data_IF_621294564664
#
_entry.id   IF_621294564664
#
_cell.length_a   1.000
_cell.length_b   1.000
_cell.length_c   1.000
_cell.angle_alpha   90.00
_cell.angle_beta   90.00
_cell.angle_gamma   90.00
#
_symmetry.space_group_name_H-M   'P 1'
#
loop_
_entity.id
_entity.type
_entity.pdbx_description
1 polymer ?
#
# COMPACT_ATOMS: atom_id res chain seq x y z
N UNK A 1 2.52 1.17 12.64
CA UNK A 1 1.68 0.05 12.77
C UNK A 1 1.82 -1.10 12.13
N UNK A 2 1.53 -2.00 13.24
CA UNK A 2 2.06 -3.36 12.45
C UNK A 2 0.59 -4.00 12.96
N UNK A 3 0.46 -4.80 11.49
CA UNK A 3 -0.74 -5.74 11.42
C UNK A 3 -0.59 -7.10 11.66
N UNK A 4 -1.49 -8.07 12.17
CA UNK A 4 -0.98 -8.97 12.66
C UNK A 4 -2.42 -9.81 12.21
N UNK A 5 -2.26 -10.92 11.52
CA UNK A 5 -3.46 -12.06 11.50
C UNK A 5 -3.75 -12.77 12.60
N UNK A 6 -4.84 -12.78 13.12
CA UNK A 6 -5.43 -13.29 14.54
C UNK A 6 -7.55 -13.54 14.08
N UNK A 7 -7.80 -14.76 15.13
CA UNK A 7 -9.14 -15.08 15.23
C UNK A 7 -9.91 -13.98 15.70
N UNK A 8 -9.20 -12.99 16.04
CA UNK A 8 -9.75 -12.16 16.94
C UNK A 8 -9.50 -10.32 16.62
N UNK A 9 -10.57 -9.50 17.14
CA UNK A 9 -10.21 -7.86 16.57
C UNK A 9 -9.02 -7.50 17.85
N UNK A 10 -7.54 -6.92 18.15
CA UNK A 10 -7.49 -5.97 19.17
C UNK A 10 -7.01 -5.02 18.65
N UNK A 11 -6.42 -4.03 19.61
CA UNK A 11 -5.91 -3.01 19.25
C UNK A 11 -4.75 -2.69 20.47
N UNK A 12 -3.26 -2.68 20.21
CA UNK A 12 -2.07 -2.23 21.29
C UNK A 12 -1.43 -1.03 20.98
N UNK A 13 -1.59 -0.25 21.86
CA UNK A 13 -0.83 0.83 21.69
C UNK A 13 0.39 1.17 22.50
N UNK A 14 1.42 1.59 22.50
CA UNK A 14 2.84 1.89 22.82
C UNK A 14 3.14 2.81 22.70
N UNK A 15 3.27 3.89 23.72
CA UNK A 15 3.73 5.37 23.64
C UNK A 15 4.11 6.07 24.52
N UNK A 16 4.91 7.14 24.72
CA UNK A 16 5.26 7.98 25.99
C UNK A 16 3.86 8.48 26.47
N UNK A 17 3.93 8.06 27.76
CA UNK A 17 2.45 8.14 28.80
C UNK A 17 1.75 9.65 28.81
N UNK A 18 2.91 10.55 28.39
CA UNK A 18 2.26 12.05 28.26
C UNK A 18 1.54 11.88 26.58
N UNK A 19 1.92 10.94 25.86
CA UNK A 19 1.66 10.98 23.98
C UNK A 19 -0.19 10.45 24.21
N UNK A 20 -0.19 8.92 24.99
CA UNK A 20 -1.18 8.40 24.85
C UNK A 20 -2.69 9.18 25.10
N UNK A 21 -2.57 10.12 26.02
CA UNK A 21 -3.95 10.78 25.74
C UNK A 21 -4.24 11.70 24.38
N UNK A 22 -3.42 11.89 23.57
CA UNK A 22 -3.45 12.45 22.08
C UNK A 22 -3.87 11.15 21.44
N UNK A 23 -3.66 10.29 21.06
CA UNK A 23 -4.50 9.07 20.37
C UNK A 23 -5.67 8.92 19.99
N UNK A 24 -6.12 9.15 19.36
CA UNK A 24 -7.37 8.49 19.48
C UNK A 24 -7.45 7.24 18.40
N UNK A 25 -8.34 6.50 19.00
CA UNK A 25 -8.70 4.80 18.18
C UNK A 25 -10.46 5.24 18.54
N UNK A 26 -11.27 4.92 17.06
CA UNK A 26 -12.46 4.25 16.86
C UNK A 26 -12.67 3.89 15.54
N UNK A 27 -13.70 3.21 15.83
CA UNK A 27 -14.52 2.50 14.74
C UNK A 27 -15.57 3.42 13.85
N UNK A 28 -15.24 3.51 12.29
CA UNK A 28 -15.77 4.18 12.01
C UNK A 28 -16.89 3.71 10.31
N UNK A 29 -17.55 3.10 10.25
CA UNK A 29 -18.00 2.58 9.04
C UNK A 29 -17.66 1.23 8.63
N UNK A 30 -16.88 0.58 9.86
CA UNK A 30 -16.21 -0.57 9.90
C UNK A 30 -14.90 -0.58 9.66
N UNK A 31 -14.20 0.63 9.67
CA UNK A 31 -13.02 0.93 9.20
C UNK A 31 -12.53 1.26 10.93
N UNK A 32 -11.31 1.02 11.30
CA UNK A 32 -10.40 1.42 12.58
C UNK A 32 -9.67 2.82 12.40
N UNK A 33 -10.18 3.89 12.48
CA UNK A 33 -9.07 5.10 12.89
C UNK A 33 -8.17 4.79 13.68
N UNK A 34 -6.97 4.86 13.68
CA UNK A 34 -5.70 5.58 14.70
C UNK A 34 -5.46 6.76 14.09
N UNK A 35 -5.36 7.84 14.66
CA UNK A 35 -4.68 9.11 14.49
C UNK A 35 -4.49 10.10 16.00
N UNK A 36 -3.57 10.99 15.73
CA UNK A 36 -3.67 12.20 16.66
C UNK A 36 -4.85 12.73 16.85
N UNK A 37 -5.26 13.54 18.16
CA UNK A 37 -6.55 14.55 17.76
C UNK A 37 -6.05 15.68 16.94
N UNK A 38 -6.99 16.34 17.02
CA UNK A 38 -6.65 16.96 16.28
C UNK A 38 -6.16 18.41 16.92
N UNK A 39 -5.69 19.61 16.61
CA UNK A 39 -5.09 20.38 17.28
C UNK A 39 -4.04 20.49 17.75
N UNK A 40 -3.47 19.45 18.48
CA UNK A 40 -2.51 19.01 19.55
C UNK A 40 -0.67 18.76 18.16
N UNK A 41 0.24 19.43 18.72
CA UNK A 41 1.59 19.68 18.32
C UNK A 41 2.20 18.15 19.24
N UNK A 42 2.06 17.13 18.66
CA UNK A 42 3.15 15.85 19.42
C UNK A 42 4.74 15.98 19.11
N UNK A 43 4.97 16.32 20.31
CA UNK A 43 7.13 16.63 20.02
C UNK A 43 7.42 15.20 20.76
N UNK A 44 7.28 13.47 20.35
CA UNK A 44 7.59 12.83 20.86
C UNK A 44 9.27 12.37 20.76
N UNK A 45 9.85 11.60 21.56
CA UNK A 45 11.01 11.04 21.31
C UNK A 45 10.95 9.83 21.38
N UNK A 46 10.45 8.63 21.39
CA UNK A 46 10.27 7.55 20.85
C UNK A 46 9.01 7.58 19.95
N UNK A 47 9.45 6.66 19.30
CA UNK A 47 7.99 6.26 18.44
C UNK A 47 6.52 5.63 18.91
N UNK A 48 5.49 5.87 18.04
CA UNK A 48 4.12 5.44 18.91
C UNK A 48 4.26 4.40 17.80
N UNK A 49 4.13 2.86 18.58
CA UNK A 49 3.58 2.14 17.94
C UNK A 49 2.13 1.18 18.40
N UNK A 50 1.54 1.10 16.95
CA UNK A 50 0.33 0.98 17.21
C UNK A 50 0.36 -1.02 16.46
N UNK A 51 -0.34 -1.88 17.38
CA UNK A 51 -0.18 -3.42 17.07
C UNK A 51 -2.08 -3.29 16.94
N UNK A 52 -2.42 -3.81 15.21
CA UNK A 52 -3.66 -4.46 14.93
C UNK A 52 -3.87 -5.70 15.01
N UNK A 53 -4.43 -6.74 15.81
CA UNK A 53 -4.93 -7.79 15.88
C UNK A 53 -5.85 -8.02 14.45
N UNK A 54 -5.99 -8.67 13.50
CA UNK A 54 -7.74 -8.47 12.72
C UNK A 54 -7.32 -10.19 11.60
N UNK A 55 -8.98 -10.72 11.59
CA UNK A 55 -8.78 -11.81 11.24
C UNK A 55 -8.71 -11.72 9.35
N UNK A 56 -9.11 -10.68 9.06
CA UNK A 56 -9.07 -10.27 7.92
C UNK A 56 -8.68 -9.06 7.39
N UNK A 57 -7.93 -8.75 6.23
CA UNK A 57 -8.02 -7.23 5.92
C UNK A 57 -8.18 -7.08 4.24
N UNK A 58 -9.28 -6.01 4.65
CA UNK A 58 -9.93 -5.52 3.42
C UNK A 58 -9.82 -4.38 2.76
N UNK A 59 -9.15 -3.46 3.59
CA UNK A 59 -8.61 -1.85 3.65
C UNK A 59 -7.72 -1.66 4.18
N UNK A 60 -6.63 -1.04 4.03
CA UNK A 60 -5.36 -0.37 4.65
C UNK A 60 -4.95 1.05 4.37
N UNK A 61 -4.64 1.69 5.12
CA UNK A 61 -4.91 3.20 4.56
C UNK A 61 -3.89 4.10 5.44
N UNK A 62 -2.98 4.95 4.39
CA UNK A 62 -2.45 5.86 5.30
C UNK A 62 -2.59 6.85 4.75
N UNK A 63 -2.72 8.32 5.67
CA UNK A 63 -2.71 9.71 5.69
C UNK A 63 -1.76 10.14 6.15
N UNK A 64 -1.16 10.85 5.53
CA UNK A 64 0.24 11.63 6.47
C UNK A 64 1.72 10.83 5.77
N UNK A 65 1.99 10.71 7.19
CA UNK A 65 3.89 9.79 7.21
C UNK A 65 4.12 8.80 8.34
N UNK A 66 2.83 8.44 8.85
CA UNK A 66 3.48 7.08 9.00
C UNK A 66 3.24 5.85 8.27
N UNK A 67 3.69 4.33 8.74
CA UNK A 67 4.33 3.13 8.26
C UNK A 67 3.39 2.22 8.49
N UNK A 68 2.64 1.57 7.78
CA UNK A 68 2.21 0.31 8.15
C UNK A 68 2.63 -0.56 7.86
N UNK A 69 3.31 -2.06 8.95
CA UNK A 69 3.88 -3.10 7.94
C UNK A 69 3.04 -4.37 8.51
N UNK A 70 2.48 -5.39 7.70
CA UNK A 70 1.89 -6.77 7.82
C UNK A 70 3.42 -7.66 8.53
N UNK A 71 3.25 -8.06 9.74
CA UNK A 71 3.85 -8.93 10.34
C UNK A 71 3.39 -10.84 10.23
N UNK A 72 2.32 -10.30 9.54
CA UNK A 72 1.64 -12.33 9.20
C UNK A 72 1.20 -11.97 7.26
N UNK A 73 0.69 -13.14 6.67
CA UNK A 73 0.69 -12.77 5.41
C UNK A 73 -1.00 -12.89 5.47
N UNK A 74 -2.10 -11.94 4.98
CA UNK A 74 -3.09 -11.71 4.43
C UNK A 74 -3.90 -12.29 3.85
N UNK A 75 -5.17 -13.50 4.03
CA UNK A 75 -5.62 -14.46 3.31
C UNK A 75 -7.36 -14.68 3.49
N UNK A 76 -7.74 -14.81 2.32
CA UNK A 76 -8.98 -14.79 2.47
C UNK A 76 -10.20 -14.26 1.95
N UNK A 77 -10.20 -12.47 1.61
CA UNK A 77 -10.51 -11.86 1.28
C UNK A 77 -10.66 -11.94 -0.25
N UNK A 78 -11.67 -11.43 -1.03
CA UNK A 78 -12.32 -11.83 -2.21
C UNK A 78 -11.11 -10.27 -3.23
N UNK A 79 -11.08 -9.08 -2.52
CA UNK A 79 -9.86 -7.73 -2.93
C UNK A 79 -9.67 -7.17 -1.53
N UNK A 80 -8.44 -6.65 -1.58
CA UNK A 80 -7.73 -6.04 -0.62
C UNK A 80 -7.37 -4.39 -1.58
N UNK A 81 -7.97 -3.30 -0.70
CA UNK A 81 -7.77 -2.07 -1.17
C UNK A 81 -6.52 -1.06 -0.47
N UNK A 82 -5.42 -0.95 -0.93
CA UNK A 82 -4.43 -0.33 0.13
C UNK A 82 -4.16 1.21 -0.62
N UNK A 83 -4.19 2.03 0.26
CA UNK A 83 -4.14 3.31 0.02
C UNK A 83 -2.94 4.32 0.69
N UNK A 84 -1.91 5.14 -0.35
CA UNK A 84 -1.47 6.08 0.64
C UNK A 84 -2.01 7.48 0.12
N UNK A 85 -2.06 8.25 0.78
CA UNK A 85 -1.76 9.45 0.75
C UNK A 85 -1.09 10.33 1.91
N UNK A 86 -0.20 10.99 1.02
CA UNK A 86 1.35 11.44 1.72
C UNK A 86 2.71 10.66 1.57
N UNK A 87 3.41 10.86 2.63
CA UNK A 87 4.94 10.60 2.57
C UNK A 87 4.96 9.16 3.19
N UNK A 88 4.11 8.42 3.86
CA UNK A 88 4.04 7.26 4.21
C UNK A 88 4.86 5.94 3.42
N UNK A 89 4.84 4.64 4.11
CA UNK A 89 4.94 3.53 3.76
C UNK A 89 4.37 2.72 3.72
N UNK A 90 4.41 1.34 3.18
CA UNK A 90 3.16 0.35 3.24
C UNK A 90 4.21 -0.81 2.80
N UNK A 91 4.00 -2.16 3.94
CA UNK A 91 4.63 -3.45 3.18
C UNK A 91 4.00 -4.31 3.59
N UNK A 92 3.40 -5.02 2.95
CA UNK A 92 2.18 -5.80 3.08
C UNK A 92 3.06 -7.31 2.32
N UNK A 93 2.23 -8.47 3.04
CA UNK A 93 1.62 -9.70 2.25
C UNK A 93 0.15 -10.11 2.29
N UNK A 94 0.25 -10.59 1.28
CA UNK A 94 -1.16 -10.50 0.95
C UNK A 94 -1.44 -11.56 -0.14
N UNK A 95 -2.80 -12.06 0.23
CA UNK A 95 -2.80 -13.25 -1.38
C UNK A 95 -4.80 -12.85 -1.17
N UNK A 96 -5.23 -12.28 -2.47
CA UNK A 96 -6.56 -11.79 -2.81
C UNK A 96 -6.81 -12.36 -4.37
N UNK A 97 -7.62 -12.65 -4.88
CA UNK A 97 -8.13 -12.54 -6.20
C UNK A 97 -7.55 -11.24 -6.90
N UNK A 98 -8.21 -9.67 -6.06
CA UNK A 98 -7.84 -9.00 -6.79
C UNK A 98 -7.15 -8.35 -5.99
N UNK A 99 -6.62 -6.81 -6.28
CA UNK A 99 -5.59 -5.99 -5.36
C UNK A 99 -5.56 -4.85 -5.80
N UNK A 100 -5.95 -3.59 -5.59
CA UNK A 100 -5.92 -2.47 -5.53
C UNK A 100 -4.60 -1.23 -4.85
N UNK A 101 -4.01 -0.99 -5.20
CA UNK A 101 -2.59 -0.14 -4.78
C UNK A 101 -2.77 0.77 -4.92
N UNK A 102 -2.71 2.04 -4.10
CA UNK A 102 -3.07 3.23 -4.80
C UNK A 102 -2.42 4.13 -3.59
N UNK A 103 -1.36 5.24 -4.53
CA UNK A 103 -0.34 6.37 -3.69
C UNK A 103 -1.00 7.41 -4.70
N UNK A 104 -0.83 8.11 -3.57
CA UNK A 104 -1.30 9.86 -3.60
C UNK A 104 -0.21 10.71 -2.91
N UNK A 105 1.01 11.02 -3.90
CA UNK A 105 2.28 12.34 -2.88
C UNK A 105 3.28 11.20 -2.84
N UNK A 106 4.23 11.17 -1.90
CA UNK A 106 5.60 10.48 -2.22
C UNK A 106 6.04 9.49 -1.30
N UNK A 107 4.78 8.50 -1.53
CA UNK A 107 5.04 7.78 -0.34
C UNK A 107 5.39 5.93 -1.46
N UNK A 108 5.65 5.21 -0.53
CA UNK A 108 6.32 3.79 -0.66
C UNK A 108 5.76 2.88 -0.31
N UNK A 109 5.00 1.77 -1.51
CA UNK A 109 4.29 0.24 -0.83
C UNK A 109 5.54 -0.17 -1.88
N UNK A 110 4.92 -1.19 -0.48
CA UNK A 110 5.92 -2.45 -0.85
C UNK A 110 5.24 -3.51 -1.19
N UNK A 111 4.79 -5.13 -2.17
CA UNK A 111 3.72 -5.74 -2.07
C UNK A 111 4.71 -7.21 -1.75
N UNK A 112 4.13 -8.43 -1.59
CA UNK A 112 4.72 -9.79 -1.83
C UNK A 112 3.57 -10.82 -1.56
N UNK A 113 3.40 -11.66 -2.10
CA UNK A 113 2.62 -12.90 -2.36
C UNK A 113 1.90 -12.91 -3.83
N UNK A 114 0.59 -13.43 -3.75
CA UNK A 114 -0.04 -13.78 -4.69
C UNK A 114 -1.41 -13.28 -5.05
N UNK A 115 -2.38 -13.01 -6.55
CA UNK A 115 -3.29 -12.42 -6.72
C UNK A 115 -3.41 -12.97 -8.56
N UNK A 116 -4.76 -12.98 -8.53
CA UNK A 116 -5.00 -12.99 -10.04
C UNK A 116 -4.65 -11.85 -10.76
N UNK A 117 -5.64 -10.44 -10.03
CA UNK A 117 -5.84 -9.32 -10.46
C UNK A 117 -4.94 -8.14 -9.80
N UNK A 118 -3.78 -7.28 -10.38
CA UNK A 118 -3.16 -6.08 -9.69
C UNK A 118 -3.78 -4.81 -9.96
N UNK A 119 -4.36 -3.96 -9.62
CA UNK A 119 -4.33 -2.84 -9.86
C UNK A 119 -3.41 -1.74 -9.01
N UNK A 120 -2.62 -1.18 -10.23
CA UNK A 120 -1.34 0.17 -9.30
C UNK A 120 -2.11 1.26 -10.01
N UNK A 121 -1.68 2.33 -8.93
CA UNK A 121 -1.79 4.05 -9.14
C UNK A 121 -1.40 4.09 -8.37
N UNK A 122 -0.10 5.30 -9.24
CA UNK A 122 0.63 6.78 -8.71
C UNK A 122 0.27 7.78 -8.89
N UNK A 123 -0.02 8.85 -7.97
CA UNK A 123 -0.28 9.89 -8.56
C UNK A 123 1.08 10.98 -7.83
N UNK A 124 2.06 11.21 -8.56
CA UNK A 124 2.98 12.31 -7.57
C UNK A 124 4.13 11.44 -8.09
N UNK A 125 5.10 11.31 -6.65
CA UNK A 125 6.37 10.80 -6.80
C UNK A 125 6.35 9.61 -6.13
N UNK A 126 5.95 8.72 -5.35
CA UNK A 126 5.53 7.61 -4.63
C UNK A 126 6.37 6.57 -5.68
N UNK A 127 6.35 5.50 -5.14
CA UNK A 127 7.00 4.18 -5.33
C UNK A 127 6.56 3.30 -4.87
N UNK A 128 5.60 2.31 -5.96
CA UNK A 128 4.96 0.74 -5.90
C UNK A 128 5.77 -0.17 -6.36
N UNK A 129 6.40 -1.02 -5.43
CA UNK A 129 6.86 -2.31 -5.50
C UNK A 129 6.03 -3.23 -5.46
N UNK A 130 5.39 -3.76 -6.27
CA UNK A 130 4.82 -5.26 -6.33
C UNK A 130 5.19 -6.43 -7.10
N UNK A 131 6.71 -6.28 -7.47
CA UNK A 131 7.72 -7.13 -8.33
C UNK A 131 7.39 -8.60 -7.47
N UNK A 132 7.82 -8.64 -6.19
CA UNK A 132 6.86 -10.31 -5.44
C UNK A 132 5.56 -10.48 -5.33
N UNK A 133 4.73 -9.54 -5.86
CA UNK A 133 3.64 -10.04 -5.95
C UNK A 133 3.06 -10.84 -7.08
N UNK A 134 3.02 -12.13 -7.25
CA UNK A 134 2.85 -13.13 -8.69
C UNK A 134 1.32 -12.48 -8.80
N UNK A 135 0.91 -11.86 -10.18
CA UNK A 135 -0.21 -11.55 -10.60
C UNK A 135 0.01 -12.42 -12.29
N UNK A 136 -1.46 -12.17 -12.32
CA UNK A 136 -1.62 -12.87 -13.99
C UNK A 136 -2.08 -11.35 -14.95
N UNK A 137 -2.66 -10.71 -14.44
CA UNK A 137 -2.76 -9.41 -15.00
C UNK A 137 -2.63 -8.31 -13.88
N UNK A 138 -2.19 -7.37 -14.96
CA UNK A 138 -2.00 -5.84 -14.52
C UNK A 138 -2.52 -5.09 -14.91
N UNK A 139 -3.02 -4.12 -14.29
CA UNK A 139 -3.18 -2.55 -14.58
C UNK A 139 -2.25 -1.61 -13.90
N UNK A 140 -1.95 -1.13 -14.63
CA UNK A 140 -0.55 -0.20 -13.98
C UNK A 140 -0.71 1.75 -14.48
N UNK A 141 -0.69 2.57 -13.48
CA UNK A 141 -0.93 4.09 -13.94
C UNK A 141 0.00 4.50 -13.13
N UNK A 142 0.99 5.75 -13.62
CA UNK A 142 1.61 6.27 -13.52
C UNK A 142 1.11 7.82 -13.43
N UNK A 143 1.10 8.90 -12.69
CA UNK A 143 0.53 10.57 -13.17
C UNK A 143 1.76 11.12 -12.25
N UNK A 144 2.78 11.80 -12.94
CA UNK A 144 4.00 12.06 -12.24
C UNK A 144 5.60 12.00 -12.77
N UNK A 145 5.82 11.24 -11.85
CA UNK A 145 7.64 11.24 -11.60
C UNK A 145 7.66 9.57 -10.55
N UNK A 146 6.32 8.98 -10.37
CA UNK A 146 6.48 8.43 -9.28
C UNK A 146 6.73 6.24 -10.22
N UNK A 147 7.29 5.60 -10.02
CA UNK A 147 7.79 4.35 -10.09
C UNK A 147 6.97 3.53 -9.96
N UNK A 148 6.55 2.45 -10.68
CA UNK A 148 5.93 1.21 -10.72
C UNK A 148 6.52 0.27 -11.04
N UNK A 149 6.89 -0.92 -10.04
CA UNK A 149 7.16 -2.16 -10.64
C UNK A 149 6.17 -3.30 -10.27
N UNK A 150 5.86 -4.29 -11.07
CA UNK A 150 5.13 -5.38 -10.64
C UNK A 150 5.19 -6.89 -11.43
N UNK A 151 5.28 -7.73 -11.47
CA UNK A 151 4.92 -9.19 -11.74
C UNK A 151 3.66 -9.64 -12.76
N UNK A 152 3.86 -9.70 -13.63
CA UNK A 152 2.69 -10.21 -14.36
C UNK A 152 2.59 -11.19 -15.53
N UNK A 153 2.08 -12.54 -15.09
CA UNK A 153 2.64 -14.03 -16.47
C UNK A 153 1.63 -13.52 -17.25
N UNK A 154 0.06 -13.01 -17.95
CA UNK A 154 -0.58 -13.06 -18.55
C UNK A 154 -1.02 -11.46 -19.69
N UNK A 155 -0.64 -10.63 -18.38
CA UNK A 155 -1.20 -9.38 -19.17
C UNK A 155 -0.40 -7.92 -18.47
N UNK A 156 0.03 -6.87 -19.34
CA UNK A 156 0.37 -5.88 -18.23
C UNK A 156 -0.39 -4.78 -19.42
N UNK A 157 -1.51 -3.93 -19.11
CA UNK A 157 -1.79 -2.52 -19.16
C UNK A 157 -1.20 -1.68 -18.32
N UNK A 158 -0.15 -0.72 -19.48
CA UNK A 158 0.02 0.46 -18.70
C UNK A 158 0.48 1.93 -19.46
N UNK A 159 -0.28 2.79 -18.26
CA UNK A 159 -0.12 4.10 -18.55
C UNK A 159 0.57 4.96 -18.12
N UNK A 160 1.45 5.64 -18.59
CA UNK A 160 2.53 6.56 -18.47
C UNK A 160 1.72 8.07 -18.87
N UNK A 161 1.35 9.09 -18.08
CA UNK A 161 1.22 10.34 -17.86
C UNK A 161 2.59 11.44 -16.77
N UNK A 162 3.43 11.57 -17.64
CA UNK A 162 4.45 12.48 -16.93
C UNK A 162 5.97 11.36 -17.22
N UNK A 163 6.95 11.52 -16.26
CA UNK A 163 8.30 11.31 -16.11
C UNK A 163 8.59 9.77 -15.53
N UNK A 164 7.59 9.54 -14.68
CA UNK A 164 8.34 8.20 -14.31
C UNK A 164 8.29 6.90 -14.92
N UNK A 165 8.49 5.56 -14.38
CA UNK A 165 9.02 3.88 -14.80
C UNK A 165 7.82 3.60 -14.46
N UNK A 166 7.52 2.33 -15.71
CA UNK A 166 6.89 0.95 -15.07
C UNK A 166 7.37 0.05 -15.63
N UNK A 167 8.28 -0.89 -14.54
CA UNK A 167 9.16 -2.36 -14.79
C UNK A 167 7.96 -3.12 -14.39
N UNK A 168 8.47 -4.45 -15.44
CA UNK A 168 7.35 -5.50 -15.56
C UNK A 168 8.11 -7.06 -15.33
N UNK A 169 7.89 -8.20 -14.56
CA UNK A 169 8.32 -9.24 -14.89
C UNK A 169 7.29 -10.25 -15.10
N UNK A 170 7.78 -11.08 -15.40
CA UNK A 170 6.62 -12.50 -15.66
C UNK A 170 6.35 -12.96 -17.52
N UNK A 171 6.72 -12.03 -17.87
CA UNK A 171 6.64 -12.06 -19.57
C UNK A 171 4.89 -12.03 -20.10
N UNK A 172 4.19 -11.05 -19.51
CA UNK A 172 2.57 -11.03 -19.70
C UNK A 172 2.59 -10.48 -21.49
N UNK A 173 1.75 -10.27 -22.14
CA UNK A 173 1.76 -9.64 -23.23
C UNK A 173 1.62 -8.24 -22.93
N UNK A 174 2.09 -7.31 -23.15
CA UNK A 174 2.25 -5.65 -22.91
C UNK A 174 1.58 -4.71 -24.20
N UNK A 175 0.53 -3.91 -23.63
CA UNK A 175 0.26 -3.02 -23.96
C UNK A 175 0.22 -1.57 -23.03
N UNK A 176 1.09 -0.72 -23.99
CA UNK A 176 1.27 0.56 -23.21
C UNK A 176 0.88 1.72 -24.05
N UNK A 177 0.36 2.94 -22.68
CA UNK A 177 0.11 4.30 -23.57
C UNK A 177 1.59 5.06 -22.48
N UNK A 178 2.07 5.82 -23.03
CA UNK A 178 3.18 7.08 -22.77
C UNK A 178 2.69 8.40 -23.27
N UNK A 179 2.06 9.10 -22.01
CA UNK A 179 2.06 10.26 -22.42
C UNK A 179 3.62 11.24 -21.45
N UNK A 180 4.67 11.85 -22.03
CA UNK A 180 5.63 12.54 -21.62
C UNK A 180 6.91 11.50 -21.73
N UNK A 181 7.80 11.60 -20.45
CA UNK A 181 9.36 11.35 -21.03
C UNK A 181 9.21 10.05 -19.57
N UNK A 182 8.89 9.33 -19.17
CA UNK A 182 8.74 7.73 -19.02
C UNK A 182 8.96 6.46 -19.73
N UNK A 183 9.31 5.43 -19.01
CA UNK A 183 9.34 4.59 -19.91
C UNK A 183 8.63 3.24 -19.30
N UNK A 184 8.21 2.41 -20.32
CA UNK A 184 7.81 0.91 -19.98
C UNK A 184 9.00 -0.26 -20.23
N UNK A 185 9.53 -1.27 -18.87
CA UNK A 185 10.30 -2.22 -19.49
C UNK A 185 10.26 -3.14 -18.92
N UNK A 186 10.33 -4.14 -19.67
CA UNK A 186 10.76 -5.66 -18.91
C UNK A 186 11.79 -5.71 -18.41
N UNK A 187 12.25 -6.39 -16.95
CA UNK A 187 13.66 -6.30 -16.28
C UNK A 187 13.38 -8.10 -15.76
N UNK A 188 14.67 -8.54 -15.61
CA UNK A 188 14.96 -9.97 -15.38
C UNK A 188 14.42 -10.26 -14.01
#
# INVERSE_FOLDING_TARGET
MHLVKDAGYAVEIEAEENIIPYIETYVNDGKLIVRYKDDVNINNRRDVTVTVALPELEEAGITGSGDITGETKFTGNDEIELEITGSGSMRLNVDAPAIEAKITGSGDMYLSGNTRDIKCSSTGSGKIDAGELKSENAVVKTMGSGNIHVFASVTVNATINGSGDITYKGGGAVSSKIHGSGSVKAVD
#
